data_IF_299710167140
#
_entry.id   IF_299710167140
#
_cell.length_a   1.000
_cell.length_b   1.000
_cell.length_c   1.000
_cell.angle_alpha   90.00
_cell.angle_beta   90.00
_cell.angle_gamma   90.00
#
_symmetry.space_group_name_H-M   'P 1'
#
loop_
_entity.id
_entity.type
_entity.pdbx_description
1 polymer ?
#
# COMPACT_ATOMS: atom_id res chain seq x y z
N UNK A 1 -14.73 1.54 22.21
CA UNK A 1 -14.19 2.07 21.08
C UNK A 1 -13.94 3.42 21.34
N UNK A 2 -12.76 3.96 21.94
CA UNK A 2 -12.70 5.16 21.83
C UNK A 2 -12.59 6.40 20.43
N UNK A 3 -13.63 7.06 20.33
CA UNK A 3 -13.82 7.69 18.91
C UNK A 3 -13.06 8.21 18.56
N UNK A 4 -11.29 8.91 19.09
CA UNK A 4 -10.12 9.02 18.02
C UNK A 4 -9.36 7.73 17.35
N UNK A 5 -9.70 6.56 17.74
CA UNK A 5 -9.42 5.40 17.28
C UNK A 5 -10.12 5.38 15.96
N UNK A 6 -11.76 5.21 16.31
CA UNK A 6 -12.65 4.86 14.97
C UNK A 6 -11.93 5.90 14.09
N UNK A 7 -12.09 7.28 14.56
CA UNK A 7 -12.25 8.33 13.04
C UNK A 7 -10.60 8.29 12.52
N UNK A 8 -9.60 7.90 13.51
CA UNK A 8 -8.16 7.49 13.08
C UNK A 8 -7.94 6.44 11.69
N UNK A 9 -9.52 5.25 12.21
CA UNK A 9 -9.09 3.79 11.18
C UNK A 9 -9.99 4.97 10.12
N UNK A 10 -11.02 5.20 10.42
CA UNK A 10 -11.88 5.85 8.94
C UNK A 10 -10.72 6.61 8.07
N UNK A 11 -10.69 7.69 8.58
CA UNK A 11 -9.34 8.52 7.84
C UNK A 11 -8.27 7.72 6.92
N UNK A 12 -7.50 7.30 7.87
CA UNK A 12 -6.66 6.02 6.96
C UNK A 12 -7.00 5.19 5.91
N UNK A 13 -8.12 4.81 5.79
CA UNK A 13 -9.23 3.87 5.21
C UNK A 13 -9.45 4.73 3.76
N UNK A 14 -10.09 5.91 4.10
CA UNK A 14 -10.18 6.80 3.51
C UNK A 14 -8.90 7.21 2.62
N UNK A 15 -8.03 7.82 3.15
CA UNK A 15 -6.57 8.40 2.53
C UNK A 15 -5.68 7.41 1.59
N UNK A 16 -6.18 5.90 1.94
CA UNK A 16 -5.83 4.53 1.30
C UNK A 16 -6.30 3.93 0.47
N UNK A 17 -7.75 4.26 0.24
CA UNK A 17 -8.74 4.28 -1.04
C UNK A 17 -8.06 5.80 -2.08
N UNK A 18 -8.20 6.83 -1.46
CA UNK A 18 -7.81 7.64 -2.28
C UNK A 18 -6.24 7.47 -3.22
N UNK A 19 -5.67 7.16 -2.58
CA UNK A 19 -4.18 6.45 -2.83
C UNK A 19 -4.19 5.68 -4.21
N UNK A 20 -5.20 4.50 -3.77
CA UNK A 20 -5.16 3.63 -5.05
C UNK A 20 -6.05 4.36 -5.94
N UNK A 21 -6.56 5.46 -5.77
CA UNK A 21 -7.50 6.10 -7.01
C UNK A 21 -6.60 6.93 -7.99
N UNK A 22 -4.89 6.64 -7.47
CA UNK A 22 -4.33 7.60 -8.01
C UNK A 22 -3.57 7.13 -9.82
N UNK A 23 -3.45 7.95 -10.92
CA UNK A 23 -3.50 7.79 -12.01
C UNK A 23 -2.54 6.32 -12.07
N UNK A 24 -1.17 6.21 -11.86
CA UNK A 24 -0.31 5.10 -11.86
C UNK A 24 -1.16 4.13 -11.68
N UNK A 25 -1.30 3.81 -10.31
CA UNK A 25 -2.36 2.62 -9.89
C UNK A 25 -3.58 2.19 -10.72
N UNK A 26 -4.65 3.17 -11.51
CA UNK A 26 -5.33 3.02 -12.14
C UNK A 26 -4.98 2.38 -13.48
N UNK A 27 -4.03 2.78 -14.04
CA UNK A 27 -3.22 2.38 -15.29
C UNK A 27 -2.92 1.17 -14.78
N UNK A 28 -2.16 0.61 -13.82
CA UNK A 28 -1.92 -0.61 -13.71
C UNK A 28 -3.03 -1.52 -13.82
N UNK A 29 -4.09 -1.21 -13.37
CA UNK A 29 -5.50 -2.02 -12.68
C UNK A 29 -6.35 -2.27 -14.30
N UNK A 30 -6.16 -0.54 -15.27
CA UNK A 30 -6.80 -1.27 -16.25
C UNK A 30 -6.24 -2.20 -17.32
N UNK A 31 -5.10 -2.12 -17.07
CA UNK A 31 -4.25 -2.87 -17.94
C UNK A 31 -4.90 -4.36 -17.37
N UNK A 32 -4.52 -4.68 -16.22
CA UNK A 32 -4.83 -5.90 -15.12
C UNK A 32 -5.67 -6.78 -15.91
N UNK A 33 -6.88 -5.41 -15.97
CA UNK A 33 -8.35 -6.23 -16.36
C UNK A 33 -8.49 -6.52 -17.84
N UNK A 34 -7.64 -5.61 -18.31
CA UNK A 34 -8.16 -5.82 -20.09
C UNK A 34 -7.14 -6.99 -20.46
N UNK A 35 -6.23 -7.26 -20.29
CA UNK A 35 -5.49 -8.75 -20.06
C UNK A 35 -6.25 -9.87 -19.62
N UNK A 36 -7.13 -9.72 -18.32
CA UNK A 36 -7.96 -10.67 -18.28
C UNK A 36 -9.29 -10.99 -18.95
N UNK A 37 -9.58 -12.50 -19.43
CA UNK A 37 -10.89 -13.03 -20.10
C UNK A 37 -11.95 -12.60 -19.23
N UNK A 38 -11.73 -12.67 -17.85
CA UNK A 38 -12.71 -12.50 -16.92
C UNK A 38 -12.29 -11.57 -15.66
N UNK A 39 -13.51 -10.73 -15.19
CA UNK A 39 -13.53 -9.87 -14.31
C UNK A 39 -13.35 -10.54 -12.68
N UNK A 40 -13.91 -11.83 -12.77
CA UNK A 40 -13.41 -12.00 -11.45
C UNK A 40 -12.09 -12.30 -11.11
N UNK A 41 -11.18 -12.96 -12.19
CA UNK A 41 -9.66 -13.28 -11.84
C UNK A 41 -9.35 -11.90 -12.10
N UNK A 42 -9.24 -11.11 -12.93
CA UNK A 42 -8.60 -9.74 -12.60
C UNK A 42 -8.94 -9.35 -11.13
N UNK A 43 -10.34 -9.53 -10.39
CA UNK A 43 -10.39 -9.35 -9.07
C UNK A 43 -9.89 -9.57 -8.25
N UNK A 44 -9.60 -11.13 -8.42
CA UNK A 44 -8.87 -12.06 -7.26
C UNK A 44 -7.53 -11.86 -7.25
N UNK A 45 -7.04 -11.26 -8.66
CA UNK A 45 -5.50 -11.21 -8.71
C UNK A 45 -5.26 -10.06 -8.21
N UNK A 46 -5.98 -8.50 -8.42
CA UNK A 46 -5.87 -7.30 -7.77
C UNK A 46 -5.86 -7.72 -5.94
N UNK A 47 -6.69 -8.71 -5.39
CA UNK A 47 -6.95 -8.84 -4.28
C UNK A 47 -5.66 -9.23 -3.98
N UNK A 48 -5.00 -10.30 -4.25
CA UNK A 48 -3.84 -11.39 -3.43
C UNK A 48 -2.85 -9.89 -4.13
N UNK A 49 -2.63 -9.20 -4.91
CA UNK A 49 -1.69 -8.52 -5.11
C UNK A 49 -1.64 -6.94 -4.00
N UNK A 50 -3.17 -6.66 -3.69
CA UNK A 50 -3.31 -5.59 -2.74
C UNK A 50 -3.09 -6.00 -1.51
N UNK A 51 -3.12 -7.03 -1.14
CA UNK A 51 -3.13 -8.16 0.09
C UNK A 51 -1.42 -8.15 0.59
N UNK A 52 -0.87 -8.85 -0.61
CA UNK A 52 0.17 -8.87 -0.30
C UNK A 52 1.29 -7.47 -0.79
N UNK A 53 0.89 -6.22 -1.16
CA UNK A 53 1.55 -5.13 -1.05
C UNK A 53 1.06 -4.41 0.52
N UNK A 54 -0.12 -4.03 1.01
CA UNK A 54 -0.48 -4.12 2.04
C UNK A 54 0.10 -4.32 3.44
N UNK A 55 0.38 -6.07 3.27
CA UNK A 55 0.91 -6.67 4.33
C UNK A 55 2.82 -6.00 4.18
N UNK A 56 3.54 -6.15 3.01
CA UNK A 56 4.46 -5.50 3.11
C UNK A 56 4.86 -3.98 3.45
N UNK A 57 3.74 -3.79 3.30
CA UNK A 57 3.71 -1.75 3.98
C UNK A 57 3.67 -2.01 5.64
N UNK A 58 2.88 -3.00 5.94
CA UNK A 58 2.44 -2.82 7.88
C UNK A 58 3.96 -3.81 8.23
N UNK A 59 4.57 -4.78 7.44
CA UNK A 59 6.19 -4.98 8.14
C UNK A 59 7.38 -4.05 8.38
N UNK A 60 7.39 -3.20 6.87
CA UNK A 60 7.92 -2.22 7.06
C UNK A 60 7.99 -1.21 7.64
N UNK A 61 6.72 -0.68 8.04
CA UNK A 61 6.25 0.19 8.75
C UNK A 61 6.71 -0.06 10.10
N UNK A 62 6.10 -1.33 10.86
CA UNK A 62 6.09 -1.63 11.68
C UNK A 62 7.75 -2.04 11.98
N UNK A 63 8.72 -2.20 11.20
CA UNK A 63 9.90 -2.43 11.45
C UNK A 63 10.70 -1.43 11.69
N UNK A 64 10.12 -0.01 11.10
CA UNK A 64 10.85 1.47 11.06
C UNK A 64 10.11 2.31 12.23
N UNK A 65 9.46 1.65 12.62
CA UNK A 65 8.03 2.32 13.95
C UNK A 65 9.31 1.20 15.62
N UNK A 66 9.39 0.50 15.37
CA UNK A 66 10.34 -0.39 16.87
C UNK A 66 11.53 0.24 16.52
N UNK A 67 12.35 0.58 15.13
CA UNK A 67 13.46 1.06 14.98
C UNK A 67 13.40 2.95 15.65
N UNK A 68 12.59 3.53 16.20
CA UNK A 68 12.43 4.57 16.20
C UNK A 68 12.66 5.79 15.49
N UNK A 69 11.75 5.40 14.25
CA UNK A 69 11.92 6.02 12.86
C UNK A 69 13.07 6.87 12.52
N UNK A 70 14.53 7.04 13.28
CA UNK A 70 15.67 7.55 12.13
C UNK A 70 16.38 6.63 11.32
N UNK A 71 15.77 6.53 10.25
CA UNK A 71 16.66 5.80 9.19
C UNK A 71 18.32 6.39 8.89
N UNK A 72 18.87 5.23 9.38
CA UNK A 72 20.21 5.87 9.40
C UNK A 72 20.71 6.59 7.54
N UNK A 73 21.57 7.70 7.54
CA UNK A 73 22.04 8.39 6.25
C UNK A 73 22.66 7.42 5.13
N UNK A 74 23.07 6.22 5.54
CA UNK A 74 23.15 5.01 5.25
C UNK A 74 22.42 4.23 4.33
N UNK A 75 20.87 4.26 5.07
CA UNK A 75 20.40 3.20 4.64
C UNK A 75 19.55 3.92 3.47
N UNK A 76 20.03 5.43 3.78
CA UNK A 76 19.12 6.10 2.49
C UNK A 76 19.80 6.43 1.34
N UNK A 77 21.01 6.68 1.23
CA UNK A 77 22.01 6.50 0.11
C UNK A 77 22.21 4.74 -0.16
N UNK A 78 21.87 3.91 0.18
CA UNK A 78 21.95 2.52 -0.04
C UNK A 78 20.54 2.41 -1.03
N UNK A 79 19.79 3.23 -0.60
CA UNK A 79 18.56 2.73 -1.18
C UNK A 79 18.36 3.91 -2.63
N UNK A 80 19.10 4.75 -2.73
CA UNK A 80 19.15 5.79 -3.77
C UNK A 80 20.08 5.52 -4.52
N UNK A 81 20.81 4.46 -4.27
CA UNK A 81 21.92 4.24 -5.01
C UNK A 81 23.46 4.60 -5.37
N UNK A 82 23.47 5.51 -4.61
CA UNK A 82 24.86 6.91 -4.82
C UNK A 82 25.98 6.02 -3.59
#
# INVERSE_FOLDING_TARGET
MDLGLVTGCLLGVALGARHALEPDHLAAVSTLVAERPRPRQAALLGAMWGLGHTLSLVVVGAALMLARGELPDGTVRAAEGV
#
